data_IF_388897974900
#
_entry.id   IF_388897974900
#
_cell.length_a   1.000
_cell.length_b   1.000
_cell.length_c   1.000
_cell.angle_alpha   90.00
_cell.angle_beta   90.00
_cell.angle_gamma   90.00
#
_symmetry.space_group_name_H-M   'P 1'
#
loop_
_entity.id
_entity.type
_entity.pdbx_description
1 polymer ?
#
# COMPACT_ATOMS: atom_id res chain seq x y z
N UNK A 1 14.70 12.44 11.87
CA UNK A 1 15.43 11.30 11.26
C UNK A 1 14.52 9.95 12.03
N UNK A 2 14.03 9.34 10.94
CA UNK A 2 13.54 8.00 11.33
C UNK A 2 14.57 6.97 10.45
N UNK A 3 15.06 6.36 11.20
CA UNK A 3 15.75 4.99 10.99
C UNK A 3 15.35 3.91 10.14
N UNK A 4 15.72 3.61 9.00
CA UNK A 4 15.26 2.66 8.57
C UNK A 4 15.19 1.35 9.58
N UNK A 5 14.03 0.79 9.99
CA UNK A 5 13.74 -1.03 10.68
C UNK A 5 14.22 -1.72 9.60
N UNK A 6 15.60 -2.18 9.93
CA UNK A 6 15.72 -3.68 9.43
C UNK A 6 15.53 -4.59 10.73
N UNK A 7 14.80 -5.73 10.46
CA UNK A 7 14.39 -6.43 10.94
C UNK A 7 15.95 -8.02 11.24
N UNK A 8 16.10 -8.40 12.34
CA UNK A 8 17.50 -8.78 12.23
C UNK A 8 16.92 -10.57 13.21
N UNK A 9 17.21 -12.26 12.29
CA UNK A 9 16.61 -13.06 12.92
C UNK A 9 18.66 -13.45 13.53
N UNK A 10 18.29 -14.51 14.53
CA UNK A 10 19.70 -14.83 14.81
C UNK A 10 19.09 -16.07 15.10
N UNK A 11 19.84 -16.79 14.69
CA UNK A 11 19.60 -18.62 14.70
C UNK A 11 21.10 -19.13 15.64
N UNK A 12 20.61 -19.60 16.55
CA UNK A 12 21.75 -20.02 17.61
C UNK A 12 21.97 -21.83 17.56
N UNK A 13 22.79 -22.35 16.79
CA UNK A 13 22.85 -23.83 16.78
C UNK A 13 23.64 -24.47 18.10
N UNK A 14 22.90 -25.32 18.82
CA UNK A 14 23.85 -25.30 19.89
C UNK A 14 23.85 -27.11 20.03
N UNK A 15 25.26 -27.68 19.93
CA UNK A 15 24.98 -29.10 20.43
C UNK A 15 25.97 -29.17 21.14
N UNK A 16 24.88 -29.88 22.52
CA UNK A 16 24.53 -29.29 24.08
C UNK A 16 25.51 -29.76 24.83
N UNK A 17 25.55 -29.25 26.02
CA UNK A 17 26.00 -29.35 27.43
C UNK A 17 25.59 -28.08 28.27
N UNK A 18 24.74 -28.42 29.55
CA UNK A 18 23.88 -27.63 30.42
C UNK A 18 25.12 -26.41 31.04
N UNK A 19 25.16 -25.54 30.55
CA UNK A 19 25.93 -24.17 31.56
C UNK A 19 25.10 -22.68 31.14
N UNK A 20 24.49 -22.39 31.89
CA UNK A 20 24.15 -21.27 31.68
C UNK A 20 24.94 -20.29 31.39
N UNK A 21 25.32 -19.60 30.16
CA UNK A 21 26.25 -18.46 29.59
C UNK A 21 26.07 -17.20 29.42
N UNK A 22 26.35 -16.37 29.89
CA UNK A 22 25.96 -15.28 29.60
C UNK A 22 25.50 -14.58 28.14
N UNK A 23 24.88 -13.53 28.23
CA UNK A 23 24.72 -13.32 26.85
C UNK A 23 26.27 -12.48 26.61
N UNK A 24 26.64 -13.12 25.23
CA UNK A 24 27.65 -11.94 24.20
C UNK A 24 26.84 -10.40 24.48
N UNK A 25 28.24 -9.86 24.75
CA UNK A 25 27.69 -8.65 24.65
C UNK A 25 27.80 -7.82 23.00
N UNK A 26 26.56 -6.95 23.34
CA UNK A 26 25.64 -7.00 21.87
C UNK A 26 26.37 -5.12 21.60
N UNK A 27 27.86 -5.18 21.89
CA UNK A 27 28.15 -3.67 22.32
C UNK A 27 29.26 -3.36 21.07
N UNK A 28 28.97 -3.69 20.21
CA UNK A 28 30.33 -3.39 18.99
C UNK A 28 29.01 -3.11 18.04
N UNK A 29 29.24 -1.95 18.00
CA UNK A 29 28.11 -0.72 17.17
C UNK A 29 28.86 -0.82 15.85
N UNK A 30 28.63 -2.09 14.86
CA UNK A 30 28.19 -2.25 13.53
C UNK A 30 27.12 -2.26 12.95
N UNK A 31 26.79 -1.33 12.25
CA UNK A 31 25.45 -1.33 11.30
C UNK A 31 25.66 -2.70 11.03
N UNK A 32 24.68 -3.71 10.59
CA UNK A 32 24.60 -4.93 10.42
C UNK A 32 25.16 -5.46 9.00
N UNK A 33 26.62 -6.07 9.05
CA UNK A 33 27.05 -5.59 7.85
C UNK A 33 26.17 -6.74 6.64
N UNK A 34 25.47 -6.42 5.28
CA UNK A 34 24.64 -6.62 4.36
C UNK A 34 25.41 -8.24 4.12
N UNK A 35 24.36 -8.95 3.56
CA UNK A 35 24.77 -10.62 3.09
C UNK A 35 25.47 -10.36 2.18
N UNK A 36 26.75 -10.86 1.92
CA UNK A 36 27.39 -10.60 0.55
C UNK A 36 27.05 -11.23 -0.57
N UNK A 37 26.38 -10.70 -1.77
CA UNK A 37 26.14 -11.28 -3.38
C UNK A 37 24.64 -10.43 -2.91
N UNK A 38 24.05 -9.24 -1.92
CA UNK A 38 22.79 -9.01 -2.15
C UNK A 38 22.56 -7.87 -2.85
N UNK A 39 21.43 -8.31 -4.00
CA UNK A 39 20.65 -7.92 -5.17
C UNK A 39 19.75 -6.89 -4.22
N UNK A 40 20.20 -5.51 -4.89
CA UNK A 40 19.32 -4.04 -4.11
C UNK A 40 18.29 -4.01 -5.34
N UNK A 41 16.88 -3.19 -4.68
CA UNK A 41 16.15 -2.27 -5.72
C UNK A 41 15.33 -3.25 -6.73
N UNK A 42 15.26 -4.46 -6.42
CA UNK A 42 14.66 -5.74 -7.48
C UNK A 42 13.47 -4.55 -7.79
N UNK A 43 12.72 -4.74 -8.84
CA UNK A 43 11.60 -4.20 -9.21
C UNK A 43 10.50 -5.39 -10.09
N UNK A 44 9.48 -6.04 -8.69
CA UNK A 44 8.85 -6.99 -10.04
C UNK A 44 7.58 -6.39 -10.59
N UNK A 45 7.39 -5.93 -11.89
CA UNK A 45 6.67 -5.31 -12.48
C UNK A 45 5.88 -5.70 -13.21
N UNK A 46 4.56 -6.42 -12.93
CA UNK A 46 3.38 -6.85 -14.06
C UNK A 46 3.42 -5.81 -15.28
N UNK A 47 2.78 -6.66 -16.41
CA UNK A 47 2.71 -5.86 -17.61
C UNK A 47 2.00 -4.85 -17.62
N UNK A 48 0.46 -5.26 -16.94
CA UNK A 48 -0.36 -4.24 -16.85
C UNK A 48 -1.09 -3.08 -15.72
N UNK A 49 0.20 -3.55 -14.77
CA UNK A 49 0.10 -2.59 -13.59
C UNK A 49 0.79 -1.59 -13.44
N UNK A 50 0.54 -0.44 -12.65
CA UNK A 50 1.41 1.04 -12.86
C UNK A 50 2.59 0.39 -11.81
N UNK A 51 3.58 0.80 -12.46
CA UNK A 51 5.32 0.97 -11.37
C UNK A 51 4.87 1.71 -10.22
N UNK A 52 4.46 0.91 -8.66
CA UNK A 52 4.48 1.56 -7.63
C UNK A 52 5.45 1.40 -6.46
N UNK A 53 7.01 1.47 -7.33
CA UNK A 53 7.77 1.93 -6.55
C UNK A 53 8.73 2.92 -6.45
N UNK A 54 8.25 4.12 -7.11
CA UNK A 54 8.28 5.77 -6.29
C UNK A 54 6.85 6.27 -7.26
N UNK A 55 6.38 7.49 -5.66
CA UNK A 55 5.50 8.31 -6.67
C UNK A 55 5.59 8.71 -8.31
N UNK A 56 6.77 9.15 -8.38
CA UNK A 56 7.55 9.64 -9.46
C UNK A 56 6.90 8.43 -10.85
N UNK A 57 7.70 7.17 -10.28
CA UNK A 57 7.42 5.72 -11.40
C UNK A 57 6.35 5.62 -11.93
N UNK A 58 4.80 5.57 -10.32
CA UNK A 58 3.65 5.84 -10.62
C UNK A 58 2.88 6.62 -11.48
N UNK A 59 3.06 7.75 -11.47
CA UNK A 59 2.42 9.15 -12.17
C UNK A 59 2.87 9.02 -13.55
N UNK A 60 3.96 8.46 -13.72
CA UNK A 60 4.88 7.83 -15.07
C UNK A 60 3.81 7.20 -15.74
N UNK A 61 4.02 5.78 -14.78
CA UNK A 61 3.20 4.85 -15.57
C UNK A 61 1.59 4.70 -15.55
N UNK A 62 1.16 5.22 -14.77
CA UNK A 62 -0.91 5.83 -14.43
C UNK A 62 -0.68 6.74 -15.87
N UNK A 63 0.10 8.22 -16.47
CA UNK A 63 -0.29 8.78 -16.82
C UNK A 63 0.53 8.63 -18.26
N UNK A 64 1.00 7.03 -18.98
CA UNK A 64 1.93 7.26 -19.82
C UNK A 64 1.25 7.61 -21.46
N UNK A 65 -0.05 7.48 -21.66
CA UNK A 65 -0.55 7.40 -22.42
C UNK A 65 -1.74 8.71 -22.90
N UNK A 66 -1.51 9.17 -21.71
CA UNK A 66 -2.27 10.69 -21.36
C UNK A 66 -1.69 11.80 -22.38
N UNK A 67 -2.42 12.48 -23.16
CA UNK A 67 -1.99 13.59 -23.82
C UNK A 67 -2.61 14.80 -23.70
N UNK A 68 -3.73 14.58 -22.29
CA UNK A 68 -4.17 15.71 -22.06
C UNK A 68 -3.95 15.68 -20.32
N UNK A 69 -4.14 17.43 -19.36
CA UNK A 69 -4.40 17.14 -18.25
C UNK A 69 -5.60 16.31 -17.52
N UNK A 70 -6.45 17.15 -18.36
CA UNK A 70 -7.76 16.12 -17.68
C UNK A 70 -7.81 14.57 -18.01
N UNK A 71 -7.29 14.27 -18.86
CA UNK A 71 -7.21 12.73 -19.09
C UNK A 71 -5.81 12.36 -17.85
N UNK A 72 -4.73 13.10 -17.78
CA UNK A 72 -3.98 12.73 -16.83
C UNK A 72 -4.73 12.38 -15.30
N UNK A 73 -5.40 13.31 -14.85
CA UNK A 73 -6.36 13.54 -13.45
C UNK A 73 -7.51 12.57 -13.75
N UNK A 74 -7.76 12.16 -14.72
CA UNK A 74 -8.93 10.87 -14.69
C UNK A 74 -8.11 9.50 -14.58
N UNK A 75 -7.00 9.15 -14.92
CA UNK A 75 -6.27 8.32 -15.03
C UNK A 75 -5.72 8.30 -13.92
N UNK A 76 -5.09 9.31 -12.64
CA UNK A 76 -4.93 9.11 -11.25
C UNK A 76 -6.02 8.39 -10.63
N UNK A 77 -7.21 9.75 -11.04
CA UNK A 77 -8.46 9.23 -10.53
C UNK A 77 -8.86 7.85 -10.10
N UNK A 78 -8.74 7.13 -11.81
CA UNK A 78 -9.21 5.74 -12.11
C UNK A 78 -8.17 4.63 -11.06
N UNK A 79 -6.65 5.14 -10.72
CA UNK A 79 -6.04 4.37 -10.17
C UNK A 79 -6.39 4.41 -8.75
N UNK A 80 -6.58 5.36 -8.24
CA UNK A 80 -7.16 5.52 -6.77
C UNK A 80 -8.19 4.90 -6.75
N UNK A 81 -9.47 4.94 -7.32
CA UNK A 81 -10.60 4.21 -7.26
C UNK A 81 -10.28 2.68 -7.29
N UNK A 82 -9.34 2.42 -8.11
CA UNK A 82 -9.02 0.59 -8.08
C UNK A 82 -7.52 0.49 -7.19
N UNK A 83 -7.16 0.88 -6.75
CA UNK A 83 -6.18 0.41 -5.40
C UNK A 83 -6.56 0.84 -4.19
N UNK A 84 -7.35 1.62 -3.79
CA UNK A 84 -7.71 1.89 -2.51
C UNK A 84 -9.43 2.03 -2.33
N UNK A 85 -9.94 1.63 -0.90
CA UNK A 85 -11.02 1.74 -0.68
C UNK A 85 -11.18 2.73 0.60
N UNK A 86 -12.15 3.69 1.18
CA UNK A 86 -12.47 4.04 2.47
C UNK A 86 -12.50 2.99 3.57
N UNK A 87 -11.63 3.20 4.76
CA UNK A 87 -11.88 2.61 5.75
C UNK A 87 -10.92 3.45 6.70
N UNK A 88 -11.52 3.91 7.86
CA UNK A 88 -10.90 4.69 9.06
C UNK A 88 -9.52 5.33 8.55
N UNK A 89 -8.62 5.43 9.55
CA UNK A 89 -6.76 6.56 8.89
C UNK A 89 -5.93 5.09 9.06
N UNK A 90 -5.16 4.52 8.42
CA UNK A 90 -4.25 3.86 8.79
C UNK A 90 -3.21 4.87 9.31
N UNK A 91 -2.40 3.89 10.14
CA UNK A 91 -1.53 5.33 11.09
C UNK A 91 -0.46 4.38 11.83
N UNK A 92 0.93 5.11 11.93
CA UNK A 92 2.11 4.79 11.94
C UNK A 92 2.55 5.61 12.84
N UNK A 93 3.73 5.25 14.05
CA UNK A 93 4.16 6.32 15.11
C UNK A 93 5.07 7.34 13.63
N UNK A 94 5.18 8.66 13.69
CA UNK A 94 5.83 9.57 13.48
C UNK A 94 4.91 9.64 11.78
N UNK A 95 3.78 9.01 11.35
CA UNK A 95 2.93 9.62 10.47
C UNK A 95 3.47 8.38 9.23
N UNK A 96 2.18 8.67 8.30
CA UNK A 96 2.36 7.26 7.19
C UNK A 96 2.13 7.78 5.89
N UNK A 97 3.48 7.72 5.30
CA UNK A 97 4.24 8.43 4.02
C UNK A 97 3.12 7.81 3.14
N UNK A 98 2.92 8.44 1.90
CA UNK A 98 1.64 8.35 0.90
C UNK A 98 2.28 7.16 0.26
N UNK A 99 3.85 7.19 0.16
CA UNK A 99 4.09 5.86 -1.12
C UNK A 99 3.94 4.52 0.21
N UNK A 100 4.15 4.54 0.82
CA UNK A 100 3.64 3.25 2.08
C UNK A 100 2.07 3.04 2.31
N UNK A 101 1.62 3.63 2.36
CA UNK A 101 0.25 3.81 2.15
C UNK A 101 -0.20 3.04 0.65
N UNK A 102 -0.06 3.24 -0.33
CA UNK A 102 -0.47 3.01 -1.43
C UNK A 102 0.38 1.52 -1.19
N UNK A 103 1.32 0.70 -0.78
CA UNK A 103 1.83 0.18 -1.34
C UNK A 103 1.29 -1.12 -0.13
N UNK A 104 1.01 -0.74 1.01
CA UNK A 104 1.28 -1.94 2.17
C UNK A 104 -0.38 -1.58 3.15
N UNK A 105 -0.94 -0.82 2.76
CA UNK A 105 -2.22 -0.56 3.48
C UNK A 105 -3.57 -0.72 2.19
N UNK A 106 -3.48 0.44 1.51
CA UNK A 106 -4.80 0.26 0.16
C UNK A 106 -6.01 0.78 0.66
N UNK A 107 -6.05 1.90 1.88
CA UNK A 107 -6.97 2.62 2.78
C UNK A 107 -6.94 3.54 3.34
N UNK A 108 -8.00 4.25 3.43
CA UNK A 108 -7.80 5.50 3.87
C UNK A 108 -9.31 5.92 4.58
N UNK A 109 -9.62 7.00 5.34
CA UNK A 109 -10.67 8.36 5.43
C UNK A 109 -10.56 9.25 3.92
N UNK A 110 -11.17 10.39 3.86
CA UNK A 110 -11.66 10.72 2.75
C UNK A 110 -10.24 11.68 2.54
N UNK A 111 -9.45 12.91 3.50
CA UNK A 111 -8.29 13.21 4.10
C UNK A 111 -6.89 12.33 3.59
N UNK A 112 -6.88 11.15 3.94
CA UNK A 112 -6.01 10.35 3.26
C UNK A 112 -6.13 10.37 1.78
N UNK A 113 -6.99 9.66 1.62
CA UNK A 113 -7.12 9.27 -0.18
C UNK A 113 -6.90 10.66 -0.85
N UNK A 114 -7.18 11.66 -0.45
CA UNK A 114 -6.95 12.98 -0.75
C UNK A 114 -5.40 13.09 -0.83
N UNK A 115 -4.99 12.83 0.12
CA UNK A 115 -3.58 13.55 0.55
C UNK A 115 -2.43 12.42 -0.33
N UNK A 116 -2.97 11.53 -0.81
CA UNK A 116 -2.40 10.73 -1.63
C UNK A 116 -2.65 10.42 -3.46
N UNK A 117 -3.64 11.54 -3.22
CA UNK A 117 -4.09 12.20 -5.16
C UNK A 117 -2.83 13.28 -5.04
N UNK A 118 -3.21 14.29 -4.07
CA UNK A 118 -2.12 15.37 -4.49
C UNK A 118 -0.64 14.63 -4.03
N UNK A 119 -0.48 14.25 -3.24
CA UNK A 119 1.03 13.42 -3.44
C UNK A 119 1.07 13.12 -5.00
N UNK A 120 0.90 12.46 -5.84
CA UNK A 120 0.69 11.75 -7.02
C UNK A 120 0.83 13.43 -8.11
N UNK A 121 -0.42 14.45 -7.93
CA UNK A 121 -0.60 15.82 -8.78
C UNK A 121 0.78 17.09 -8.30
N UNK A 122 1.51 16.43 -7.63
CA UNK A 122 2.65 17.09 -6.84
C UNK A 122 3.99 16.68 -7.99
N UNK A 123 3.78 15.50 -8.59
CA UNK A 123 5.22 14.23 -8.94
C UNK A 123 4.41 14.94 -10.69
N UNK A 124 3.47 15.32 -11.17
CA UNK A 124 3.28 16.22 -12.22
C UNK A 124 3.75 17.60 -12.30
N UNK A 125 4.04 18.16 -11.33
CA UNK A 125 4.20 19.86 -11.35
C UNK A 125 2.83 20.13 -10.73
N UNK A 126 1.82 19.77 -10.39
CA UNK A 126 0.45 20.67 -10.28
C UNK A 126 0.25 21.17 -9.04
N UNK A 127 -0.75 22.03 -8.96
CA UNK A 127 -0.94 22.64 -7.63
C UNK A 127 -1.70 22.26 -7.08
N UNK A 128 -2.21 22.19 -5.39
CA UNK A 128 -3.14 21.21 -4.75
C UNK A 128 -3.95 21.84 -3.83
N UNK A 129 -4.84 22.15 -3.28
CA UNK A 129 -5.75 22.51 -2.45
C UNK A 129 -6.60 21.67 -1.72
N UNK A 130 -6.36 21.67 -0.33
CA UNK A 130 -7.52 20.71 0.14
C UNK A 130 -8.90 21.61 0.68
N UNK A 131 -10.40 21.02 0.03
CA UNK A 131 -11.28 21.88 0.50
C UNK A 131 -12.33 20.79 1.18
N UNK A 132 -13.12 21.55 2.05
CA UNK A 132 -14.15 20.37 2.53
C UNK A 132 -15.36 21.10 3.27
N UNK A 133 -15.99 19.94 3.58
CA UNK A 133 -17.17 20.54 4.53
C UNK A 133 -17.39 19.87 5.87
N UNK A 134 -18.70 19.84 6.81
CA UNK A 134 -18.80 19.16 7.78
C UNK A 134 -18.50 17.84 7.29
N UNK A 135 -17.84 17.02 8.86
CA UNK A 135 -17.62 15.71 8.00
C UNK A 135 -17.02 15.34 6.36
N UNK A 136 -16.35 15.86 5.80
CA UNK A 136 -15.80 15.32 4.43
C UNK A 136 -14.50 16.51 3.93
N UNK A 137 -13.29 15.91 3.54
CA UNK A 137 -12.04 16.78 2.83
C UNK A 137 -11.91 15.92 1.43
N UNK A 138 -12.03 16.73 0.96
CA UNK A 138 -11.75 17.03 -0.19
C UNK A 138 -10.60 17.51 -0.89
N UNK A 139 -10.39 17.43 -2.58
CA UNK A 139 -9.27 18.20 -3.09
C UNK A 139 -8.89 18.03 -4.29
N UNK A 140 -9.22 19.84 -4.56
CA UNK A 140 -8.82 20.13 -6.38
C UNK A 140 -6.92 20.24 -6.81
N UNK A 141 -7.51 19.86 -7.54
CA UNK A 141 -6.19 19.88 -8.46
C UNK A 141 -5.94 21.46 -9.32
N UNK A 142 -4.79 22.08 -9.75
CA UNK A 142 -4.64 22.99 -10.31
C UNK A 142 -3.46 23.14 -11.38
N UNK A 143 -4.20 22.99 -12.67
CA UNK A 143 -3.65 22.87 -14.20
C UNK A 143 -4.10 23.56 -14.99
N UNK A 144 -3.64 23.66 -16.01
CA UNK A 144 -3.70 24.87 -16.92
C UNK A 144 -4.60 26.23 -16.27
N UNK A 145 -3.96 26.48 -15.41
CA UNK A 145 -4.79 27.78 -14.73
C UNK A 145 -5.83 27.69 -14.04
N UNK A 146 -6.31 26.39 -13.88
CA UNK A 146 -7.75 26.32 -13.18
C UNK A 146 -7.76 25.53 -12.48
N UNK A 147 -8.84 25.37 -11.27
CA UNK A 147 -8.79 24.12 -10.26
C UNK A 147 -10.12 23.17 -10.73
N UNK A 148 -9.99 21.82 -10.86
CA UNK A 148 -10.68 20.99 -10.85
C UNK A 148 -10.56 19.80 -9.61
N UNK A 149 -11.75 19.64 -9.99
CA UNK A 149 -12.39 18.74 -8.31
C UNK A 149 -12.52 17.23 -8.82
N UNK A 150 -11.72 16.39 -7.96
CA UNK A 150 -11.70 15.25 -7.91
C UNK A 150 -11.93 14.61 -6.46
N UNK A 151 -13.24 13.63 -6.09
CA UNK A 151 -12.76 13.18 -4.96
C UNK A 151 -12.87 11.48 -5.19
N UNK A 152 -11.60 11.28 -4.37
CA UNK A 152 -11.51 9.76 -4.64
C UNK A 152 -12.35 8.54 -3.62
N UNK A 153 -13.15 9.67 -2.18
CA UNK A 153 -13.52 9.44 -1.31
C UNK A 153 -15.00 8.86 -1.89
N UNK A 154 -16.01 9.96 -2.42
CA UNK A 154 -17.12 9.90 -2.74
C UNK A 154 -17.38 9.19 -4.02
N UNK A 155 -15.93 8.99 -4.61
CA UNK A 155 -16.05 9.07 -5.97
C UNK A 155 -17.02 9.55 -6.68
N UNK A 156 -16.50 11.03 -7.25
CA UNK A 156 -17.17 12.08 -7.69
C UNK A 156 -16.21 12.96 -8.43
N UNK A 157 -16.33 13.39 -9.59
CA UNK A 157 -15.97 14.32 -10.34
C UNK A 157 -17.26 14.72 -11.54
N UNK A 158 -17.32 15.59 -11.95
CA UNK A 158 -18.24 16.59 -12.90
C UNK A 158 -17.08 17.27 -13.90
N UNK A 159 -17.89 16.82 -15.21
CA UNK A 159 -17.78 17.75 -16.23
C UNK A 159 -18.23 19.17 -16.86
N UNK A 160 -17.47 19.91 -16.97
CA UNK A 160 -18.46 21.58 -17.87
C UNK A 160 -17.80 21.50 -19.02
N UNK A 161 -18.70 22.50 -19.97
CA UNK A 161 -18.52 22.86 -21.76
C UNK A 161 -16.93 23.71 -20.83
N UNK A 162 -16.02 23.38 -21.95
CA UNK A 162 -14.82 24.38 -22.67
C UNK A 162 -14.28 24.14 -23.78
N UNK A 163 -14.82 25.56 -24.93
CA UNK A 163 -14.61 25.27 -25.75
C UNK A 163 -12.80 24.96 -26.18
N UNK A 164 -12.04 25.44 -25.80
CA UNK A 164 -10.62 25.48 -25.49
C UNK A 164 -9.95 24.19 -25.19
N UNK A 165 -10.50 23.17 -24.27
CA UNK A 165 -9.86 21.79 -24.29
C UNK A 165 -10.08 21.31 -24.74
N UNK A 166 -9.20 20.25 -25.51
CA UNK A 166 -9.48 19.05 -26.83
C UNK A 166 -10.37 18.49 -27.21
N UNK A 167 -11.35 18.40 -25.94
CA UNK A 167 -12.34 17.66 -26.07
C UNK A 167 -13.98 18.30 -25.41
N UNK A 168 -13.73 19.75 -26.11
CA UNK A 168 -14.41 20.35 -25.85
C UNK A 168 -15.51 20.66 -24.51
N UNK A 169 -14.48 20.24 -23.24
CA UNK A 169 -15.07 19.96 -22.03
C UNK A 169 -13.25 19.44 -21.38
N UNK A 170 -13.88 20.31 -19.85
CA UNK A 170 -12.70 19.86 -18.73
C UNK A 170 -13.76 19.70 -17.24
N UNK A 171 -12.82 19.00 -16.18
CA UNK A 171 -13.12 18.73 -15.18
C UNK A 171 -13.63 20.34 -14.22
N UNK A 172 -14.42 20.22 -13.68
CA UNK A 172 -15.14 21.60 -13.00
C UNK A 172 -14.81 21.38 -11.46
N UNK A 173 -14.29 22.94 -10.92
CA UNK A 173 -13.89 23.03 -9.20
C UNK A 173 -14.96 22.97 -8.56
N UNK A 174 -14.63 23.02 -7.28
CA UNK A 174 -16.17 22.62 -6.67
C UNK A 174 -16.59 23.97 -6.76
N UNK A 175 -16.03 25.41 -7.08
CA UNK A 175 -16.67 26.81 -7.05
C UNK A 175 -17.81 26.72 -8.38
N UNK A 176 -17.28 25.98 -9.19
CA UNK A 176 -18.23 26.05 -10.56
C UNK A 176 -19.26 25.40 -10.12
N UNK A 177 -19.20 24.08 -9.54
CA UNK A 177 -20.31 23.32 -8.94
C UNK A 177 -21.25 24.00 -8.39
N UNK A 178 -20.82 24.71 -7.05
CA UNK A 178 -21.39 25.29 -6.71
C UNK A 178 -22.63 26.34 -7.05
N UNK A 179 -21.88 26.90 -8.40
CA UNK A 179 -22.47 28.13 -8.69
C UNK A 179 -23.63 27.55 -9.77
N UNK A 180 -23.48 26.24 -10.66
CA UNK A 180 -23.48 26.08 -11.41
C UNK A 180 -24.49 24.33 -11.27
N UNK A 181 -24.86 23.87 -9.82
CA UNK A 181 -24.97 22.46 -9.32
C UNK A 181 -26.20 21.76 -10.19
N UNK A 182 -27.28 22.67 -10.80
CA UNK A 182 -28.42 22.45 -11.47
C UNK A 182 -27.86 21.80 -12.77
N UNK A 183 -27.25 21.93 -13.50
CA UNK A 183 -26.44 22.19 -15.09
C UNK A 183 -25.75 20.90 -14.64
N UNK A 184 -24.64 21.04 -13.78
CA UNK A 184 -23.18 20.12 -13.51
C UNK A 184 -23.44 18.84 -12.81
N UNK A 185 -24.51 19.09 -12.03
CA UNK A 185 -24.86 18.17 -10.99
C UNK A 185 -26.61 17.29 -11.65
N UNK A 186 -27.12 18.01 -11.10
CA UNK A 186 -28.18 17.71 -11.24
C UNK A 186 -29.10 17.23 -12.37
N UNK A 187 -29.06 17.88 -13.58
CA UNK A 187 -28.78 17.57 -14.65
C UNK A 187 -27.82 16.55 -15.48
N UNK A 188 -26.67 16.54 -15.11
CA UNK A 188 -25.96 15.52 -15.36
C UNK A 188 -25.93 14.40 -15.35
N UNK A 189 -26.35 14.02 -14.33
CA UNK A 189 -25.94 12.70 -13.67
C UNK A 189 -27.70 12.03 -13.21
N UNK A 190 -27.59 10.69 -13.12
CA UNK A 190 -28.60 9.95 -12.97
C UNK A 190 -28.50 8.65 -11.67
N UNK A 191 -29.57 8.79 -10.88
CA UNK A 191 -29.55 7.48 -9.70
C UNK A 191 -29.50 6.18 -10.43
N UNK A 192 -28.77 4.87 -10.30
CA UNK A 192 -29.40 3.73 -10.69
C UNK A 192 -29.83 2.94 -8.74
N UNK A 193 -31.10 2.81 -8.75
CA UNK A 193 -31.70 2.67 -7.53
C UNK A 193 -31.32 1.14 -7.49
N UNK A 194 -31.28 0.22 -8.18
CA UNK A 194 -31.36 -1.17 -8.26
C UNK A 194 -29.57 -1.43 -7.77
N UNK A 195 -28.75 -0.56 -8.32
CA UNK A 195 -27.27 -0.74 -8.06
C UNK A 195 -26.40 0.67 -7.05
N UNK A 196 -27.68 1.18 -6.63
CA UNK A 196 -27.11 1.83 -5.06
C UNK A 196 -25.49 2.87 -5.59
N UNK A 197 -25.73 3.52 -6.92
CA UNK A 197 -24.75 4.18 -7.31
C UNK A 197 -25.17 5.15 -8.49
N UNK A 198 -24.72 5.93 -8.61
CA UNK A 198 -25.11 7.39 -10.01
C UNK A 198 -24.40 6.70 -10.98
N UNK A 199 -24.62 7.55 -11.90
CA UNK A 199 -24.04 7.35 -13.37
C UNK A 199 -24.13 8.66 -14.19
N UNK A 200 -23.05 8.92 -14.72
CA UNK A 200 -23.67 10.32 -15.68
C UNK A 200 -24.12 9.91 -17.18
N UNK A 201 -25.49 11.04 -17.16
CA UNK A 201 -26.93 10.74 -17.85
C UNK A 201 -26.38 10.32 -19.85
N UNK A 202 -25.43 10.68 -19.86
CA UNK A 202 -24.98 9.54 -21.24
C UNK A 202 -23.99 8.77 -20.93
N UNK A 203 -23.57 8.48 -20.19
CA UNK A 203 -22.32 7.55 -19.71
C UNK A 203 -22.95 6.34 -19.06
N UNK A 204 -24.16 5.42 -18.71
CA UNK A 204 -24.48 4.43 -18.15
C UNK A 204 -24.69 3.23 -18.33
N UNK A 205 -24.60 2.50 -17.63
CA UNK A 205 -24.74 1.20 -17.56
C UNK A 205 -25.62 0.65 -18.08
N UNK A 206 -25.77 0.09 -18.82
CA UNK A 206 -26.71 -0.77 -19.91
C UNK A 206 -26.41 -1.93 -20.85
N UNK A 207 -27.32 -2.37 -21.71
CA UNK A 207 -27.13 -3.27 -22.39
C UNK A 207 -27.93 -2.32 -23.49
N UNK A 208 -27.21 -2.63 -24.90
CA UNK A 208 -26.96 -1.89 -26.22
C UNK A 208 -26.59 -3.04 -27.06
N UNK A 209 -28.38 -3.62 -27.54
CA UNK A 209 -28.17 -4.55 -28.16
C UNK A 209 -27.77 -6.11 -27.69
N UNK A 210 -27.04 -6.72 -28.05
CA UNK A 210 -26.11 -7.91 -27.44
C UNK A 210 -24.50 -7.83 -26.94
N UNK A 211 -24.58 -6.02 -26.21
CA UNK A 211 -23.37 -6.01 -25.55
C UNK A 211 -23.79 -5.13 -24.52
N UNK A 212 -22.98 -5.37 -23.23
CA UNK A 212 -23.13 -5.04 -22.07
C UNK A 212 -22.04 -3.89 -21.92
N UNK A 213 -22.69 -2.41 -21.90
CA UNK A 213 -21.12 -1.60 -21.59
C UNK A 213 -21.06 -1.87 -20.36
N UNK A 214 -19.57 -2.07 -19.95
CA UNK A 214 -19.48 -2.50 -18.54
C UNK A 214 -18.44 -1.42 -18.49
N UNK A 215 -18.03 -0.70 -19.14
CA UNK A 215 -17.12 0.78 -19.13
C UNK A 215 -17.51 1.70 -17.97
N UNK A 216 -18.75 2.01 -18.31
CA UNK A 216 -19.34 3.13 -17.54
C UNK A 216 -19.01 3.47 -16.30
N UNK A 217 -18.17 4.60 -15.83
CA UNK A 217 -17.80 4.90 -14.60
C UNK A 217 -19.34 5.24 -13.28
N UNK A 218 -19.06 4.27 -12.76
CA UNK A 218 -19.70 4.14 -11.62
C UNK A 218 -19.58 5.46 -10.51
N UNK A 219 -20.11 6.03 -9.91
CA UNK A 219 -19.79 7.32 -9.06
C UNK A 219 -21.07 7.34 -7.65
N UNK A 220 -20.53 7.62 -6.46
CA UNK A 220 -21.52 7.64 -5.13
C UNK A 220 -21.59 6.35 -5.02
N UNK A 221 -20.85 5.14 -4.51
CA UNK A 221 -21.22 3.85 -4.40
C UNK A 221 -21.69 3.82 -2.68
N UNK A 222 -20.53 4.24 -2.53
CA UNK A 222 -20.87 4.10 -0.92
C UNK A 222 -22.21 4.76 -0.59
N UNK A 223 -23.27 4.80 -1.00
CA UNK A 223 -24.32 5.11 0.24
C UNK A 223 -25.14 6.96 0.19
N UNK A 224 -23.50 8.00 -0.53
CA UNK A 224 -23.98 9.09 -0.48
C UNK A 224 -24.82 9.38 -2.25
N UNK A 225 -25.13 10.71 -1.65
CA UNK A 225 -26.33 10.91 -3.03
C UNK A 225 -25.70 12.12 -3.39
N UNK A 226 -26.40 12.55 -4.64
CA UNK A 226 -26.29 13.83 -5.42
C UNK A 226 -26.67 15.00 -4.20
N UNK A 227 -27.80 14.89 -3.89
CA UNK A 227 -28.07 16.34 -2.28
C UNK A 227 -26.85 16.53 -1.52
N UNK A 228 -26.14 15.29 -1.28
CA UNK A 228 -25.41 15.38 -0.21
C UNK A 228 -24.14 16.00 -0.79
N UNK A 229 -23.48 16.19 -2.06
CA UNK A 229 -22.88 16.64 -2.48
C UNK A 229 -23.36 18.17 -2.90
N UNK A 230 -24.34 18.13 -3.00
CA UNK A 230 -24.92 19.30 -3.07
C UNK A 230 -24.70 20.59 -2.03
N UNK A 231 -25.14 20.20 -0.83
CA UNK A 231 -25.25 20.34 0.34
C UNK A 231 -23.62 20.57 0.57
N UNK A 232 -22.61 19.69 0.43
CA UNK A 232 -21.22 20.39 1.07
C UNK A 232 -21.03 20.90 0.00
N UNK A 233 -20.89 21.12 -0.95
CA UNK A 233 -20.67 22.57 -1.88
C UNK A 233 -21.20 23.61 -1.62
N UNK A 234 -22.21 24.02 -1.01
CA UNK A 234 -22.70 24.96 -0.82
C UNK A 234 -21.63 25.36 0.83
N UNK A 235 -21.26 24.62 1.33
CA UNK A 235 -20.60 25.04 2.61
C UNK A 235 -19.16 24.75 2.49
N UNK A 236 -18.67 24.97 1.57
CA UNK A 236 -17.22 23.98 1.23
C UNK A 236 -16.30 25.20 1.79
N UNK A 237 -15.45 25.16 2.74
CA UNK A 237 -14.07 25.82 2.80
C UNK A 237 -12.91 25.26 2.44
N UNK A 238 -12.24 26.55 1.81
CA UNK A 238 -10.38 25.99 0.97
C UNK A 238 -9.69 26.13 2.42
N UNK A 239 -9.02 25.14 2.41
CA UNK A 239 -7.64 24.56 3.04
C UNK A 239 -6.58 24.91 2.42
N UNK A 240 -5.56 24.70 2.97
CA UNK A 240 -4.05 25.28 2.62
C UNK A 240 -3.49 23.88 1.60
N UNK A 241 -2.36 24.13 1.09
CA UNK A 241 -2.03 23.10 0.17
C UNK A 241 -0.84 22.34 1.68
N UNK A 242 -1.40 21.91 2.20
CA UNK A 242 -0.90 21.10 3.07
C UNK A 242 -0.56 19.67 2.13
N UNK A 243 0.96 19.27 2.94
CA UNK A 243 1.66 18.66 2.37
C UNK A 243 1.13 17.16 3.16
N UNK A 244 -0.26 16.56 3.27
CA UNK A 244 -0.53 15.73 4.16
C UNK A 244 -1.94 15.98 4.78
N UNK A 245 -2.97 14.92 5.44
CA UNK A 245 -3.66 15.11 6.04
C UNK A 245 -3.71 14.24 6.88
N UNK A 246 -4.40 14.36 8.38
CA UNK A 246 -4.77 12.94 9.65
C UNK A 246 -3.60 12.46 9.28
N UNK A 247 -1.96 12.66 9.16
CA UNK A 247 -0.64 11.77 9.44
C UNK A 247 -0.55 11.27 8.32
N UNK A 248 -1.29 11.23 7.23
CA UNK A 248 -1.13 10.64 5.55
C UNK A 248 -0.29 11.67 5.44
N UNK A 249 1.45 11.73 4.79
CA UNK A 249 2.17 12.43 5.04
C UNK A 249 2.61 12.37 2.89
N UNK A 250 2.72 13.38 1.99
CA UNK A 250 3.56 13.88 0.97
C UNK A 250 4.80 12.75 1.04
N UNK A 251 5.83 13.52 2.25
CA UNK A 251 7.37 12.80 2.02
C UNK A 251 6.99 11.47 2.49
N UNK A 252 8.12 10.63 1.34
CA UNK A 252 8.56 9.31 1.75
C UNK A 252 9.01 9.00 3.36
N UNK A 253 9.45 9.95 4.18
CA UNK A 253 10.32 9.39 5.33
C UNK A 253 10.66 8.54 5.40
N UNK A 254 11.61 8.20 4.79
CA UNK A 254 12.80 7.23 4.67
C UNK A 254 11.92 5.62 3.89
N UNK A 255 10.58 5.27 4.30
CA UNK A 255 10.11 4.43 3.40
C UNK A 255 10.83 4.25 2.15
N UNK A 256 11.02 2.99 1.36
CA UNK A 256 11.40 2.69 0.45
C UNK A 256 10.48 1.36 0.29
N UNK A 257 10.05 1.23 -1.67
CA UNK A 257 9.55 0.31 -1.76
C UNK A 257 10.62 -0.75 -2.47
N UNK A 258 11.72 -0.71 -2.44
CA UNK A 258 12.92 -1.23 -2.85
C UNK A 258 12.57 -2.83 -2.19
N UNK A 259 12.63 -3.84 -2.95
CA UNK A 259 12.76 -5.14 -2.45
C UNK A 259 14.42 -5.48 -2.55
N UNK A 260 14.82 -6.25 -1.93
CA UNK A 260 16.34 -6.29 -1.38
C UNK A 260 16.43 -7.94 -1.22
N UNK A 261 16.74 -8.53 -2.09
CA UNK A 261 17.18 -10.42 -1.78
C UNK A 261 18.58 -10.81 -1.94
N UNK A 262 19.27 -11.16 -0.65
CA UNK A 262 20.36 -12.01 -0.47
C UNK A 262 20.48 -13.66 -1.64
N UNK A 263 21.33 -14.09 -1.57
CA UNK A 263 21.18 -15.75 -1.46
C UNK A 263 20.39 -16.39 -0.52
N UNK A 264 19.64 -17.46 -0.86
CA UNK A 264 18.63 -18.08 -0.45
C UNK A 264 17.72 -17.15 -0.48
N UNK A 265 17.11 -15.94 -0.44
CA UNK A 265 16.02 -15.17 -0.13
C UNK A 265 14.91 -15.58 -1.43
N UNK A 266 13.88 -15.71 -1.31
CA UNK A 266 12.77 -15.16 -2.65
C UNK A 266 11.46 -14.78 -1.52
N UNK A 267 11.21 -13.66 -2.80
CA UNK A 267 9.96 -12.92 -2.44
C UNK A 267 8.96 -13.47 -3.56
N UNK A 268 7.51 -13.99 -3.11
CA UNK A 268 6.69 -14.41 -4.10
C UNK A 268 5.86 -14.12 -3.63
N UNK A 269 4.87 -13.19 -4.25
CA UNK A 269 3.34 -12.31 -4.33
C UNK A 269 2.24 -13.58 -4.34
N UNK A 270 1.28 -13.33 -3.79
CA UNK A 270 0.18 -14.11 -4.05
C UNK A 270 -1.10 -13.11 -3.77
N UNK A 271 -1.87 -13.55 -5.55
CA UNK A 271 -3.43 -12.80 -5.24
C UNK A 271 -4.18 -13.57 -3.89
N UNK A 272 -4.16 -15.07 -3.52
CA UNK A 272 -4.53 -15.54 -2.92
C UNK A 272 -4.51 -14.86 -1.62
N UNK A 273 -5.52 -14.25 -0.58
CA UNK A 273 -5.47 -14.01 0.57
C UNK A 273 -4.81 -14.78 1.63
N UNK A 274 -4.02 -14.74 2.31
CA UNK A 274 -3.50 -15.24 3.25
C UNK A 274 -4.37 -15.37 4.62
N UNK A 275 -5.14 -16.61 5.28
CA UNK A 275 -6.03 -16.16 6.54
C UNK A 275 -5.00 -15.44 7.54
N UNK A 276 -5.59 -14.60 8.10
CA UNK A 276 -5.05 -14.02 9.39
C UNK A 276 -4.05 -13.24 9.12
N UNK A 277 -3.38 -12.99 8.11
CA UNK A 277 -2.28 -12.12 7.50
C UNK A 277 -2.57 -10.27 7.05
N UNK A 278 -3.02 -10.11 7.99
CA UNK A 278 -3.60 -8.80 8.28
C UNK A 278 -2.50 -8.17 9.26
N UNK A 279 -2.70 -6.89 9.05
CA UNK A 279 -2.14 -5.81 10.39
C UNK A 279 -2.69 -4.37 9.94
N UNK A 280 -3.40 -4.16 11.38
CA UNK A 280 -3.40 -2.27 11.46
C UNK A 280 -3.76 -1.89 12.95
N UNK A 281 -2.52 -1.62 13.64
CA UNK A 281 -2.21 -0.76 14.89
C UNK A 281 -2.67 -1.33 16.31
N UNK A 282 -4.11 -0.80 15.97
CA UNK A 282 -5.09 -0.58 17.08
C UNK A 282 -5.93 -0.98 16.77
N UNK A 283 -6.31 -2.55 16.30
CA UNK A 283 -7.17 -3.48 15.85
C UNK A 283 -7.04 -4.78 15.97
N UNK A 284 -8.58 -5.62 16.33
CA UNK A 284 -8.24 -7.09 16.31
C UNK A 284 -9.52 -7.50 15.20
N UNK A 285 -9.83 -6.20 14.08
CA UNK A 285 -10.33 -6.69 12.85
C UNK A 285 -9.58 -6.52 11.52
N UNK A 286 -9.63 -7.36 10.79
CA UNK A 286 -9.00 -6.75 9.80
C UNK A 286 -9.90 -5.61 9.10
N UNK A 287 -8.91 -4.99 8.35
CA UNK A 287 -9.61 -3.67 7.55
C UNK A 287 -10.21 -3.99 6.10
N UNK A 288 -11.56 -3.62 6.31
CA UNK A 288 -11.99 -4.25 5.64
C UNK A 288 -13.57 -2.50 4.70
N UNK A 289 -14.13 -2.78 4.05
CA UNK A 289 -14.75 -1.60 3.50
C UNK A 289 -16.41 -2.13 3.99
N UNK A 290 -16.62 -0.95 5.19
CA UNK A 290 -18.09 -0.56 6.05
C UNK A 290 -19.42 -0.52 5.56
N UNK A 291 -19.48 -0.01 4.21
CA UNK A 291 -20.59 0.29 3.76
C UNK A 291 -21.77 -1.07 3.12
N UNK A 292 -22.71 -0.86 3.03
CA UNK A 292 -23.65 -1.91 3.04
C UNK A 292 -24.15 -2.48 1.42
N UNK A 293 -24.08 -3.89 1.91
CA UNK A 293 -23.61 -5.34 0.61
C UNK A 293 -22.54 -5.11 -0.23
N UNK A 294 -22.39 -6.05 -1.13
CA UNK A 294 -21.10 -6.21 -2.01
C UNK A 294 -21.65 -5.50 -3.18
N UNK A 295 -21.12 -4.46 -3.16
CA UNK A 295 -20.87 -2.69 -4.58
C UNK A 295 -20.29 -2.92 -5.69
N UNK A 296 -19.81 -4.26 -5.53
CA UNK A 296 -18.91 -4.33 -7.05
C UNK A 296 -19.16 -3.91 -8.08
N UNK A 297 -20.04 -2.56 -8.43
CA UNK A 297 -20.57 -2.15 -9.85
C UNK A 297 -19.73 -1.90 -10.89
N UNK A 298 -18.29 -1.98 -10.64
CA UNK A 298 -16.91 -2.58 -11.61
C UNK A 298 -16.83 -3.94 -11.91
N UNK A 299 -17.41 -4.19 -13.02
CA UNK A 299 -17.71 -5.78 -14.00
C UNK A 299 -16.64 -5.19 -14.80
N UNK A 300 -15.50 -4.98 -15.05
CA UNK A 300 -14.41 -5.07 -16.09
C UNK A 300 -13.96 -6.25 -16.99
N UNK A 301 -14.54 -6.51 -17.90
CA UNK A 301 -14.47 -8.26 -18.41
C UNK A 301 -12.93 -8.31 -19.41
N UNK A 302 -12.25 -7.25 -18.98
CA UNK A 302 -10.18 -6.71 -19.75
C UNK A 302 -9.64 -6.90 -18.67
N UNK A 303 -10.35 -6.42 -17.21
CA UNK A 303 -9.21 -6.29 -15.67
C UNK A 303 -9.63 -7.62 -14.96
N UNK A 304 -10.87 -7.81 -14.59
CA UNK A 304 -11.78 -8.78 -13.88
C UNK A 304 -12.34 -7.90 -13.17
N UNK A 305 -13.02 -8.62 -11.92
CA UNK A 305 -13.12 -7.64 -10.54
C UNK A 305 -12.56 -6.87 -9.90
N UNK A 306 -12.21 -5.73 -10.22
CA UNK A 306 -11.27 -5.48 -8.92
C UNK A 306 -12.47 -5.32 -7.45
N UNK A 307 -12.07 -6.01 -6.73
CA UNK A 307 -12.90 -5.91 -5.31
C UNK A 307 -12.84 -5.55 -4.49
N UNK A 308 -13.46 -4.37 -3.44
CA UNK A 308 -13.50 -4.21 -2.06
C UNK A 308 -13.34 -4.99 -1.23
N UNK A 309 -12.50 -4.76 -0.26
CA UNK A 309 -12.96 -5.83 0.96
C UNK A 309 -14.13 -5.52 1.68
N UNK A 310 -15.39 -5.73 1.08
CA UNK A 310 -16.61 -5.52 2.05
C UNK A 310 -16.90 -6.24 3.23
N UNK A 311 -16.92 -5.45 4.21
CA UNK A 311 -17.40 -6.36 5.75
C UNK A 311 -18.42 -7.68 5.58
N UNK A 312 -19.23 -7.66 4.51
CA UNK A 312 -19.84 -8.52 3.88
C UNK A 312 -20.20 -8.96 2.61
N UNK A 313 -18.80 -9.35 2.24
CA UNK A 313 -18.41 -10.18 0.99
C UNK A 313 -18.68 -11.83 1.60
N UNK A 314 -18.80 -12.66 0.64
CA UNK A 314 -18.64 -13.72 0.99
C UNK A 314 -17.94 -14.50 -0.19
N UNK A 315 -16.70 -15.33 -0.14
CA UNK A 315 -16.22 -14.96 0.69
C UNK A 315 -15.72 -13.77 1.42
N UNK A 316 -14.97 -13.48 2.12
CA UNK A 316 -14.32 -12.23 3.13
C UNK A 316 -12.93 -11.97 1.80
N UNK A 317 -12.87 -11.06 1.31
CA UNK A 317 -11.31 -10.56 0.92
C UNK A 317 -11.12 -9.57 0.96
N UNK A 318 -9.36 -9.67 1.09
CA UNK A 318 -8.39 -8.77 1.81
C UNK A 318 -7.62 -8.49 0.36
N UNK A 319 -6.72 -7.66 0.18
CA UNK A 319 -5.75 -7.41 -0.51
C UNK A 319 -4.32 -8.08 -0.32
N UNK A 320 -4.05 -8.76 -1.55
CA UNK A 320 -2.83 -9.50 -1.83
C UNK A 320 -1.56 -9.55 -0.36
N UNK A 321 -1.24 -11.08 -0.43
CA UNK A 321 -0.66 -11.78 0.71
C UNK A 321 0.83 -11.87 -0.45
N UNK A 322 1.98 -12.14 0.74
CA UNK A 322 2.96 -12.31 -0.46
C UNK A 322 3.77 -12.77 1.23
N UNK A 323 4.47 -13.78 0.82
CA UNK A 323 5.79 -14.56 1.38
C UNK A 323 7.38 -14.30 1.02
N UNK A 324 7.66 -13.66 1.72
CA UNK A 324 9.34 -13.28 1.70
C UNK A 324 10.01 -14.82 2.72
N UNK A 325 10.69 -15.93 1.62
CA UNK A 325 11.35 -16.63 2.42
C UNK A 325 13.18 -16.48 2.59
N UNK A 326 13.59 -17.12 3.12
CA UNK A 326 14.53 -17.41 3.48
C UNK A 326 15.25 -19.12 3.12
N UNK A 327 15.76 -19.51 2.49
CA UNK A 327 16.14 -21.14 2.53
C UNK A 327 17.33 -20.76 1.78
N UNK A 328 18.68 -20.98 2.80
CA UNK A 328 19.96 -20.81 1.79
C UNK A 328 20.08 -22.22 1.44
N UNK A 329 21.15 -22.30 0.49
CA UNK A 329 21.47 -23.42 -0.86
C UNK A 329 22.88 -24.19 0.47
N UNK A 330 22.69 -25.23 0.88
CA UNK A 330 23.77 -26.03 2.07
C UNK A 330 24.30 -27.05 1.15
N UNK A 331 24.37 -26.80 -0.13
CA UNK A 331 25.11 -27.80 -1.30
C UNK A 331 26.25 -27.91 -1.57
N UNK A 332 27.25 -26.47 -1.09
CA UNK A 332 28.81 -25.76 -0.85
C UNK A 332 28.56 -24.81 -0.02
N UNK A 333 30.03 -24.58 0.30
CA UNK A 333 29.95 -23.60 1.21
C UNK A 333 29.89 -22.07 1.08
N UNK A 334 29.13 -22.00 -0.08
CA UNK A 334 28.50 -20.37 -0.51
C UNK A 334 27.17 -19.95 0.59
N UNK A 335 26.92 -21.07 1.21
CA UNK A 335 25.68 -20.79 1.94
C UNK A 335 26.41 -19.77 3.25
N UNK A 336 27.58 -19.62 3.52
CA UNK A 336 28.16 -18.49 4.47
C UNK A 336 28.37 -17.24 3.80
N UNK A 337 27.69 -17.12 2.77
CA UNK A 337 27.83 -15.76 2.10
C UNK A 337 26.03 -15.36 1.98
N UNK A 338 25.02 -16.12 2.34
CA UNK A 338 23.44 -16.06 2.52
C UNK A 338 23.29 -15.42 4.07
N UNK A 339 24.18 -14.87 5.29
CA UNK A 339 23.71 -14.09 6.30
C UNK A 339 24.81 -13.41 6.15
N UNK A 340 24.16 -12.29 7.06
CA UNK A 340 24.54 -11.15 7.37
C UNK A 340 25.71 -10.92 7.81
N UNK A 341 25.99 -11.62 9.03
CA UNK A 341 26.72 -11.85 10.01
C UNK A 341 27.15 -13.76 10.41
N UNK A 342 27.98 -13.99 10.68
CA UNK A 342 28.79 -15.60 11.18
C UNK A 342 29.56 -15.30 12.33
N UNK A 343 29.28 -15.84 13.48
CA UNK A 343 30.25 -15.95 14.56
C UNK A 343 31.08 -17.44 15.12
N UNK A 344 32.30 -18.21 15.16
CA UNK A 344 32.11 -19.17 15.24
C UNK A 344 31.90 -20.00 14.52
N UNK A 345 31.30 -20.32 13.23
CA UNK A 345 30.59 -20.85 12.39
C UNK A 345 31.73 -21.65 11.04
N UNK A 346 31.82 -23.07 11.19
CA UNK A 346 31.86 -23.13 9.62
C UNK A 346 31.18 -24.25 8.93
N UNK A 347 31.50 -24.23 7.58
CA UNK A 347 30.69 -25.07 6.87
C UNK A 347 31.33 -26.49 6.30
N UNK A 348 30.61 -27.54 6.72
CA UNK A 348 31.23 -29.20 6.69
C UNK A 348 30.28 -29.65 6.21
N UNK A 349 30.26 -31.24 5.76
CA UNK A 349 29.11 -31.93 4.75
C UNK A 349 27.97 -31.47 4.64
N UNK A 350 27.73 -30.41 4.24
CA UNK A 350 26.28 -29.87 3.64
C UNK A 350 25.64 -29.68 4.76
N UNK A 351 26.52 -28.86 6.21
CA UNK A 351 25.88 -28.55 7.43
C UNK A 351 26.91 -27.16 7.44
N UNK A 352 25.81 -26.54 8.67
CA UNK A 352 26.57 -25.43 9.13
C UNK A 352 27.23 -26.09 11.22
N UNK A 353 28.40 -25.57 11.27
CA UNK A 353 29.19 -26.33 12.47
C UNK A 353 29.77 -25.72 13.41
N UNK A 354 29.77 -25.26 14.28
CA UNK A 354 30.61 -24.23 15.18
C UNK A 354 31.88 -24.84 14.85
N UNK A 355 32.95 -23.43 14.62
CA UNK A 355 34.36 -23.65 14.45
C UNK A 355 35.13 -24.10 15.09
N UNK A 356 34.78 -23.85 16.70
CA UNK A 356 35.46 -24.29 18.25
C UNK A 356 34.49 -24.99 18.77
N UNK A 357 34.59 -26.09 19.36
CA UNK A 357 33.75 -26.90 20.37
C UNK A 357 33.70 -26.26 21.26
N UNK A 358 32.47 -26.35 21.91
CA UNK A 358 32.34 -25.88 23.08
C UNK A 358 31.42 -24.53 23.29
N UNK A 359 32.01 -23.98 22.10
CA UNK A 359 31.25 -22.45 22.07
C UNK A 359 30.08 -22.56 21.35
N UNK A 360 29.07 -21.62 21.40
CA UNK A 360 28.15 -21.33 20.50
C UNK A 360 28.62 -20.89 18.63
N UNK A 361 27.70 -21.76 18.21
CA UNK A 361 27.72 -21.03 16.73
C UNK A 361 27.00 -20.23 16.25
N UNK A 362 26.95 -19.18 15.76
CA UNK A 362 26.01 -18.12 15.27
C UNK A 362 26.15 -17.51 14.17
N UNK A 363 24.32 -17.79 13.17
CA UNK A 363 24.65 -17.06 11.75
C UNK A 363 23.25 -15.76 12.27
N UNK A 364 23.67 -15.26 11.45
CA UNK A 364 22.75 -13.58 11.67
C UNK A 364 21.92 -13.73 10.27
N UNK A 365 20.26 -13.70 10.25
CA UNK A 365 19.97 -13.08 8.36
C UNK A 365 19.40 -11.61 8.72
N UNK A 366 19.63 -11.10 8.11
CA UNK A 366 18.56 -9.76 8.18
C UNK A 366 17.83 -9.97 7.00
N UNK A 367 16.44 -9.43 7.36
CA UNK A 367 15.42 -9.12 6.45
C UNK A 367 15.39 -8.17 6.72
N UNK A 368 14.93 -7.73 5.24
CA UNK A 368 13.99 -6.06 5.05
C UNK A 368 13.39 -6.49 3.86
N UNK A 369 11.66 -6.01 4.21
CA UNK A 369 10.84 -6.17 3.41
C UNK A 369 10.07 -4.67 3.35
N UNK A 370 10.01 -4.21 2.08
CA UNK A 370 9.39 -2.84 1.93
C UNK A 370 7.35 -2.90 2.46
N UNK A 371 7.14 -4.20 2.93
CA UNK A 371 5.57 -4.52 3.22
C UNK A 371 5.72 -4.71 4.46
N UNK A 372 4.56 -4.94 5.16
CA UNK A 372 4.07 -5.45 6.73
C UNK A 372 4.91 -6.50 6.93
N UNK A 373 5.12 -6.57 7.56
CA UNK A 373 4.90 -8.48 8.04
C UNK A 373 3.78 -8.71 8.87
N UNK A 374 3.43 -9.90 8.57
CA UNK A 374 2.04 -10.15 9.45
C UNK A 374 2.35 -11.01 9.91
N UNK A 375 2.74 -12.33 9.76
CA UNK A 375 2.85 -13.49 10.15
C UNK A 375 4.32 -14.31 10.17
N UNK A 376 4.96 -14.71 10.84
CA UNK A 376 5.90 -15.51 10.55
C UNK A 376 6.61 -16.68 11.76
N UNK A 377 7.09 -17.51 10.82
CA UNK A 377 7.18 -18.91 10.95
C UNK A 377 8.90 -19.38 10.27
N UNK A 378 9.50 -20.84 10.82
CA UNK A 378 10.38 -21.20 10.37
C UNK A 378 10.57 -22.55 10.93
N UNK A 379 11.75 -23.19 10.31
CA UNK A 379 12.05 -24.20 10.90
C UNK A 379 13.55 -24.66 10.88
N UNK A 380 14.35 -24.67 11.69
CA UNK A 380 15.80 -25.13 11.49
C UNK A 380 16.21 -26.45 12.47
N UNK A 381 17.16 -27.41 11.55
CA UNK A 381 17.24 -28.21 12.66
C UNK A 381 18.66 -28.04 13.14
N UNK A 382 18.96 -28.62 14.91
CA UNK A 382 19.97 -27.97 15.52
C UNK A 382 20.10 -27.27 15.78
N UNK A 383 19.29 -25.66 15.88
CA UNK A 383 18.98 -24.73 16.31
C UNK A 383 19.13 -24.92 17.79
N UNK A 384 19.76 -24.62 18.69
CA UNK A 384 19.15 -24.50 20.45
C UNK A 384 18.66 -23.41 20.92
N UNK A 385 18.76 -22.27 19.98
CA UNK A 385 17.84 -20.86 20.21
C UNK A 385 17.46 -20.11 18.69
N UNK A 386 16.34 -19.39 19.25
CA UNK A 386 16.10 -18.01 18.36
C UNK A 386 15.81 -17.20 18.62
N UNK A 387 16.05 -15.93 17.81
CA UNK A 387 15.86 -14.35 19.00
C UNK A 387 15.89 -13.54 17.67
N UNK A 388 14.86 -12.64 17.73
CA UNK A 388 14.58 -11.86 16.82
C UNK A 388 14.99 -9.88 17.39
N UNK A 389 15.53 -8.93 16.58
CA UNK A 389 15.19 -8.02 16.40
C UNK A 389 14.40 -7.23 15.65
N UNK A 390 13.87 -6.11 16.07
CA UNK A 390 13.28 -5.05 15.23
C UNK A 390 13.70 -3.73 15.68
N UNK A 391 14.69 -3.70 16.13
CA UNK A 391 15.34 -2.21 16.10
C UNK A 391 16.32 -2.20 15.47
N UNK A 392 16.77 -3.23 14.43
CA UNK A 392 18.17 -3.13 13.90
C UNK A 392 19.14 -3.95 14.47
N UNK A 393 19.09 -4.26 15.45
CA UNK A 393 19.93 -5.13 16.08
C UNK A 393 20.40 -4.84 17.01
N UNK A 394 19.79 -4.00 18.36
CA UNK A 394 20.21 -3.25 19.20
C UNK A 394 19.93 -3.85 20.38
N UNK A 395 18.61 -4.51 20.20
CA UNK A 395 18.07 -5.78 20.77
C UNK A 395 17.22 -7.22 20.26
N UNK A 396 17.89 -8.05 21.20
CA UNK A 396 17.19 -9.38 20.57
C UNK A 396 16.38 -9.92 21.93
N UNK A 397 14.95 -10.50 21.17
CA UNK A 397 14.72 -11.34 22.10
C UNK A 397 14.32 -12.45 21.67
N UNK A 398 14.34 -13.49 22.26
CA UNK A 398 14.10 -15.29 22.55
C UNK A 398 12.65 -15.86 21.57
N UNK A 399 12.16 -16.11 20.46
CA UNK A 399 11.00 -16.60 20.43
C UNK A 399 10.98 -18.05 19.90
N UNK A 400 9.77 -18.61 19.47
CA UNK A 400 9.52 -19.90 19.24
C UNK A 400 9.66 -19.57 17.69
N UNK A 401 10.67 -20.54 16.77
CA UNK A 401 10.89 -20.38 15.76
C UNK A 401 9.69 -20.66 15.10
N UNK A 402 9.09 -21.93 15.13
CA UNK A 402 7.67 -22.05 14.68
C UNK A 402 6.64 -21.30 14.67
N UNK A 403 6.73 -20.23 15.29
CA UNK A 403 5.82 -18.94 15.80
C UNK A 403 6.48 -18.21 15.96
N UNK A 404 6.99 -16.88 15.06
CA UNK A 404 6.64 -15.62 16.24
C UNK A 404 6.62 -13.97 15.54
N UNK A 405 5.09 -14.82 15.14
CA UNK A 405 4.33 -13.68 14.00
C UNK A 405 3.97 -12.33 14.98
N UNK A 406 4.02 -12.82 16.55
CA UNK A 406 3.56 -11.71 17.62
C UNK A 406 4.32 -10.61 17.71
N UNK A 407 6.25 -11.28 17.66
CA UNK A 407 7.24 -9.90 17.30
C UNK A 407 7.31 -9.27 16.34
N UNK A 408 7.00 -9.96 15.11
CA UNK A 408 7.32 -8.96 13.80
C UNK A 408 5.72 -8.30 13.52
N UNK A 409 4.88 -8.63 14.24
CA UNK A 409 3.68 -8.21 13.48
C UNK A 409 3.64 -6.47 13.37
N UNK A 410 3.42 -6.03 12.12
CA UNK A 410 3.07 -4.58 11.67
C UNK A 410 4.57 -3.81 11.90
N UNK A 411 5.72 -4.74 11.73
CA UNK A 411 7.57 -4.25 11.46
C UNK A 411 7.22 -4.09 9.64
#
# INVERSE_FOLDING_TARGET
MSARREMCLVVLAALSATTAMAAANPADEKTAAKAPGLVSQIKVLPDKAPDCSSLKSMVDSITRECKTNDEKAIAIYNFMQLTHYHFAYPGESGGLPVLKEINCYGWSLCGGLHSEQSALWRQLGWGWRFVGWNGHTTVEANYDGKWHYLDAFLKFYAWKPDPNAPGGRTIAGEDELTNNSEELIRNAFVMDPARKCVYAKNNQFGRYGNKVYWLAPSFLCCGDELEGVISGLKTHRRGGPDEGWAGIVHADRGYSADVNLAPGFALTNTWDAEPDAWYWGNSERPPAHTCGAHKDTRNDPGIGLVLEPYVKSKPARSYSSGTLTFAPDFSNDAVLKSFAATANMKYANKSLLPAESGKPGVVVVDFSSPYILTKANGEATGAGAVEVSTDGGKTFKAVNLNDFSATVKGQ
#
